data_IF_529106444507
#
_entry.id   IF_529106444507
#
_cell.length_a   1.000
_cell.length_b   1.000
_cell.length_c   1.000
_cell.angle_alpha   90.00
_cell.angle_beta   90.00
_cell.angle_gamma   90.00
#
_symmetry.space_group_name_H-M   'P 1'
#
loop_
_entity.id
_entity.type
_entity.pdbx_description
1 polymer ?
#
# COMPACT_ATOMS: atom_id res chain seq x y z
N UNK A 1 -6.16 20.81 6.88
CA UNK A 1 -7.38 19.67 6.97
C UNK A 1 -6.48 18.34 6.68
N UNK A 2 -6.49 17.74 7.96
CA UNK A 2 -5.56 16.62 8.21
C UNK A 2 -5.88 15.44 7.40
N UNK A 3 -5.11 15.02 6.51
CA UNK A 3 -5.01 13.94 5.37
C UNK A 3 -4.05 12.41 5.36
N UNK A 4 -4.31 11.76 6.95
CA UNK A 4 -3.56 10.78 6.98
C UNK A 4 -4.57 10.27 8.27
N UNK A 5 -4.86 8.87 7.89
CA UNK A 5 -6.01 8.03 9.30
C UNK A 5 -5.69 7.87 10.06
N UNK A 6 -4.49 7.37 10.42
CA UNK A 6 -3.79 7.51 11.95
C UNK A 6 -2.15 7.96 12.19
N UNK A 7 -1.96 8.38 13.60
CA UNK A 7 -0.71 8.78 14.32
C UNK A 7 -0.67 7.64 15.03
N UNK A 8 0.89 7.79 14.89
CA UNK A 8 1.41 6.34 15.81
C UNK A 8 2.94 7.08 16.18
N UNK A 9 3.38 6.96 17.49
CA UNK A 9 4.76 7.64 17.65
C UNK A 9 4.45 8.97 17.09
N UNK A 10 4.02 9.72 16.74
CA UNK A 10 3.93 11.43 16.07
C UNK A 10 4.49 10.70 14.67
N UNK A 11 4.28 9.66 13.76
CA UNK A 11 4.08 9.46 12.65
C UNK A 11 2.98 9.24 11.81
N UNK A 12 2.86 10.01 10.80
CA UNK A 12 1.28 10.47 10.27
C UNK A 12 1.27 9.00 9.06
N UNK A 13 0.39 8.04 9.38
CA UNK A 13 0.56 6.99 8.73
C UNK A 13 -0.90 7.03 7.72
N UNK A 14 -1.03 6.56 6.49
CA UNK A 14 -1.89 6.59 5.72
C UNK A 14 -2.20 4.82 5.34
N UNK A 15 -3.49 4.84 5.37
CA UNK A 15 -3.82 3.48 5.41
C UNK A 15 -4.62 2.76 4.09
N UNK A 16 -3.66 2.11 3.15
CA UNK A 16 -4.38 2.01 1.92
C UNK A 16 -5.07 0.16 1.83
N UNK A 17 -6.15 0.16 1.87
CA UNK A 17 -7.24 -1.18 1.68
C UNK A 17 -6.79 -1.41 0.20
N UNK A 18 -6.87 -2.85 -0.10
CA UNK A 18 -7.25 -3.45 -1.40
C UNK A 18 -8.04 -4.79 -0.97
N UNK A 19 -8.94 -4.78 -2.31
CA UNK A 19 -9.92 -6.30 -2.00
C UNK A 19 -9.06 -7.21 -2.45
N UNK A 20 -9.41 -8.28 -2.37
CA UNK A 20 -8.97 -9.46 -2.73
C UNK A 20 -9.90 -10.72 -2.60
N UNK A 21 -9.76 -11.58 -3.80
CA UNK A 21 -11.13 -12.85 -3.72
C UNK A 21 -9.80 -14.40 -3.62
N UNK A 22 -8.33 -14.00 -3.16
CA UNK A 22 -8.06 -15.12 -3.17
C UNK A 22 -6.75 -14.82 -1.59
N UNK A 23 -5.93 -16.19 -1.28
CA UNK A 23 -5.25 -15.66 -0.29
C UNK A 23 -3.77 -14.35 -0.56
N UNK A 24 -3.58 -13.67 0.02
CA UNK A 24 -2.55 -12.98 0.30
C UNK A 24 -1.25 -13.55 -0.45
N UNK A 25 -0.51 -12.46 -1.53
CA UNK A 25 0.37 -13.37 -2.25
C UNK A 25 1.52 -12.89 -2.11
N UNK A 26 3.38 -12.74 -1.99
CA UNK A 26 4.04 -11.92 -1.74
C UNK A 26 4.21 -11.28 -3.04
N UNK A 27 3.78 -11.73 -4.69
CA UNK A 27 3.67 -11.46 -5.74
C UNK A 27 2.67 -10.40 -6.30
N UNK A 28 1.48 -10.04 -5.18
CA UNK A 28 0.78 -9.22 -5.69
C UNK A 28 1.17 -7.31 -5.54
N UNK A 29 0.69 -6.75 -6.62
CA UNK A 29 1.26 -5.70 -6.76
C UNK A 29 0.18 -5.01 -5.50
N UNK A 30 0.66 -3.81 -4.88
CA UNK A 30 0.05 -2.39 -4.18
C UNK A 30 0.12 -1.32 -4.89
N UNK A 31 -0.80 -0.50 -5.17
CA UNK A 31 -0.79 0.00 -5.92
C UNK A 31 -1.03 1.71 -4.52
N UNK A 32 -0.45 2.87 -5.61
CA UNK A 32 -0.34 4.18 -4.86
C UNK A 32 -0.53 5.28 -6.01
N UNK A 33 -1.70 5.63 -5.93
CA UNK A 33 -2.21 7.07 -6.91
C UNK A 33 -1.24 7.91 -6.67
N UNK A 34 -0.94 8.86 -7.90
CA UNK A 34 0.21 9.60 -7.93
C UNK A 34 0.09 10.86 -7.20
N UNK A 35 -1.32 11.21 -7.64
CA UNK A 35 -2.13 12.59 -6.35
C UNK A 35 -2.25 12.74 -5.08
N UNK A 36 -1.88 11.09 -4.45
CA UNK A 36 -1.97 10.76 -2.79
C UNK A 36 -0.55 10.75 -2.92
N UNK A 37 0.67 10.96 -3.82
CA UNK A 37 2.04 11.15 -3.51
C UNK A 37 2.19 12.42 -2.52
N UNK A 38 1.48 13.64 -2.85
CA UNK A 38 1.57 14.69 -2.13
C UNK A 38 1.08 14.81 -1.38
N UNK A 39 0.42 13.91 -0.83
CA UNK A 39 -0.28 14.06 0.83
C UNK A 39 1.31 13.85 1.98
N UNK A 40 0.39 14.59 3.18
CA UNK A 40 1.36 14.78 4.38
C UNK A 40 1.51 13.19 5.05
N UNK A 41 1.49 12.13 4.45
CA UNK A 41 2.08 11.13 5.14
C UNK A 41 3.68 10.43 5.49
N UNK A 42 4.27 10.41 6.22
CA UNK A 42 5.09 9.85 7.17
C UNK A 42 5.58 8.42 6.55
N UNK A 43 4.21 7.57 6.33
CA UNK A 43 4.15 6.14 6.50
C UNK A 43 2.89 5.67 5.66
N UNK A 44 3.21 4.89 4.58
CA UNK A 44 2.13 3.95 3.60
C UNK A 44 2.19 2.39 4.32
N UNK A 45 0.36 2.00 5.16
CA UNK A 45 0.48 1.21 5.36
C UNK A 45 -0.61 0.24 4.38
N UNK A 46 -0.56 -0.96 3.97
CA UNK A 46 -1.33 -1.46 3.20
C UNK A 46 -2.15 -2.59 3.47
N UNK A 47 -3.02 -3.10 3.93
CA UNK A 47 -4.14 -3.84 3.70
C UNK A 47 -4.99 -4.57 2.97
N UNK A 48 -5.06 -5.86 3.08
CA UNK A 48 -5.87 -6.65 2.09
C UNK A 48 -7.61 -7.11 3.31
N UNK A 49 -8.77 -7.03 2.51
CA UNK A 49 -9.49 -7.12 2.91
C UNK A 49 -10.15 -8.70 1.67
N UNK A 50 -9.83 -9.80 2.45
CA UNK A 50 -10.27 -10.73 1.74
C UNK A 50 -12.02 -10.87 1.56
N UNK A 51 -12.84 -11.14 0.32
CA UNK A 51 -14.22 -10.85 0.25
C UNK A 51 -14.90 -12.44 0.88
N UNK A 52 -14.15 -13.45 0.76
CA UNK A 52 -14.58 -15.19 1.02
C UNK A 52 -14.19 -15.13 2.59
N UNK A 53 -12.99 -14.61 2.47
CA UNK A 53 -12.52 -14.95 4.49
C UNK A 53 -13.11 -13.97 5.05
N UNK A 54 -13.76 -13.05 4.44
CA UNK A 54 -14.30 -11.60 5.49
C UNK A 54 -13.59 -11.26 6.54
N UNK A 55 -11.77 -11.39 5.89
CA UNK A 55 -10.74 -10.92 7.11
C UNK A 55 -10.31 -10.21 6.07
N UNK A 56 -9.74 -8.78 7.19
CA UNK A 56 -8.43 -8.37 6.81
C UNK A 56 -6.98 -8.76 7.40
N UNK A 57 -6.36 -8.38 6.14
CA UNK A 57 -4.71 -8.83 6.89
C UNK A 57 -4.19 -7.84 6.66
N UNK A 58 -3.00 -7.21 7.15
CA UNK A 58 -1.62 -6.37 7.30
C UNK A 58 -1.03 -6.98 6.25
N UNK A 59 -0.82 -6.34 4.95
CA UNK A 59 0.73 -7.01 3.93
C UNK A 59 1.79 -6.40 4.52
N UNK A 60 1.87 -4.98 5.02
CA UNK A 60 3.17 -4.35 5.24
C UNK A 60 2.89 -3.04 5.00
N UNK A 61 4.23 -2.25 5.63
CA UNK A 61 4.32 -1.06 5.23
C UNK A 61 5.64 -0.60 4.73
N UNK A 62 6.09 0.62 4.15
CA UNK A 62 6.51 1.84 3.81
C UNK A 62 6.71 3.39 4.50
N UNK A 63 8.12 3.56 4.64
CA UNK A 63 8.10 4.67 4.97
C UNK A 63 7.81 5.60 3.33
N UNK A 64 7.20 6.86 3.22
CA UNK A 64 7.00 7.34 1.84
C UNK A 64 8.24 7.43 1.51
N UNK A 65 9.35 7.72 1.86
CA UNK A 65 10.84 8.07 0.83
C UNK A 65 11.03 6.62 0.32
N UNK A 66 11.12 5.71 0.99
CA UNK A 66 11.25 4.11 0.75
C UNK A 66 10.28 3.36 -0.57
N UNK A 67 8.73 3.47 0.23
CA UNK A 67 7.86 3.63 -0.87
C UNK A 67 8.11 3.89 -2.44
N UNK A 68 8.42 5.27 -3.00
CA UNK A 68 8.41 6.21 -3.80
C UNK A 68 9.59 5.92 -4.28
N UNK A 69 11.00 5.37 -3.52
CA UNK A 69 12.11 5.16 -3.98
C UNK A 69 11.93 3.68 -5.03
N UNK A 70 11.38 2.68 -4.55
CA UNK A 70 10.76 1.32 -4.75
C UNK A 70 9.84 0.96 -5.53
N UNK A 71 8.94 1.70 -5.99
CA UNK A 71 7.89 2.03 -6.68
C UNK A 71 8.37 2.37 -8.18
N UNK A 72 7.46 1.52 -8.87
CA UNK A 72 7.57 1.69 -10.87
C UNK A 72 6.36 2.40 -11.03
N UNK A 73 6.95 3.40 -11.19
CA UNK A 73 5.62 4.10 -11.97
C UNK A 73 5.02 3.75 -13.39
N UNK A 74 3.59 3.45 -13.15
CA UNK A 74 2.87 2.50 -14.50
C UNK A 74 2.11 4.19 -14.55
N UNK A 75 1.80 4.33 -15.90
CA UNK A 75 1.46 5.83 -16.66
C UNK A 75 0.03 5.12 -16.59
N UNK A 76 -0.68 6.05 -16.62
CA UNK A 76 -1.90 6.38 -17.27
C UNK A 76 -2.59 5.08 -18.58
N UNK A 77 -3.25 5.06 -19.13
CA UNK A 77 -3.27 4.08 -20.29
C UNK A 77 -2.84 2.64 -20.15
N UNK A 78 -1.68 2.83 -19.23
CA UNK A 78 -0.80 1.27 -19.77
C UNK A 78 -1.50 -0.14 -18.81
N UNK A 79 -1.19 -1.00 -19.56
CA UNK A 79 -2.14 -2.44 -19.38
C UNK A 79 -0.90 -3.34 -18.61
N UNK A 80 -1.59 -3.94 -17.95
CA UNK A 80 -1.06 -5.17 -16.79
C UNK A 80 -1.79 -6.36 -17.09
N UNK A 81 -1.40 -7.59 -16.25
CA UNK A 81 -1.98 -9.06 -16.69
C UNK A 81 -2.61 -9.14 -18.03
N UNK A 82 -1.55 -9.45 -18.57
CA UNK A 82 -1.89 -9.36 -20.37
C UNK A 82 -3.09 -8.62 -20.77
N UNK A 83 -3.31 -7.24 -20.62
CA UNK A 83 -4.06 -6.28 -21.23
C UNK A 83 -5.74 -6.41 -20.38
N UNK A 84 -5.38 -6.91 -19.51
CA UNK A 84 -6.87 -7.39 -18.36
C UNK A 84 -6.69 -5.95 -17.33
N UNK A 85 -6.13 -5.92 -17.05
CA UNK A 85 -6.14 -4.27 -16.25
C UNK A 85 -5.40 -3.11 -16.91
N UNK A 86 -6.26 -2.10 -16.95
CA UNK A 86 -5.69 -0.64 -17.30
C UNK A 86 -5.23 0.48 -16.68
N UNK A 87 -4.32 1.15 -15.98
CA UNK A 87 -4.03 1.93 -14.89
C UNK A 87 -4.88 3.11 -15.60
N UNK A 88 -5.91 3.64 -14.82
CA UNK A 88 -6.42 5.09 -14.84
C UNK A 88 -6.05 6.33 -14.54
N UNK A 89 -4.68 6.23 -13.88
CA UNK A 89 -4.15 7.22 -13.57
C UNK A 89 -2.61 6.93 -13.16
N UNK A 90 -1.78 8.15 -13.57
CA UNK A 90 -0.22 7.75 -12.84
C UNK A 90 -0.17 7.13 -11.63
N UNK A 91 0.37 5.99 -11.61
CA UNK A 91 0.03 4.44 -10.38
C UNK A 91 1.72 4.47 -9.87
N UNK A 92 2.30 4.28 -8.78
CA UNK A 92 2.97 4.01 -7.89
C UNK A 92 2.98 2.58 -7.71
N UNK A 93 3.50 1.55 -8.10
CA UNK A 93 3.29 0.24 -7.71
C UNK A 93 4.88 -0.22 -7.07
N UNK A 94 4.22 -0.87 -6.33
CA UNK A 94 5.37 -2.13 -5.48
C UNK A 94 4.69 -3.54 -5.62
N UNK A 95 5.64 -4.44 -5.11
CA UNK A 95 5.53 -5.86 -4.49
C UNK A 95 4.99 -5.53 -2.99
N UNK A 96 3.77 -6.71 -3.14
CA UNK A 96 4.27 -7.28 -1.27
C UNK A 96 5.43 -7.88 -0.92
N UNK A 97 6.61 -8.26 -1.53
CA UNK A 97 7.16 -9.02 -1.19
C UNK A 97 8.55 -7.78 -0.69
N UNK A 98 8.22 -6.82 -0.98
CA UNK A 98 9.08 -5.80 -1.05
C UNK A 98 8.62 -4.64 0.57
N UNK A 99 7.69 -5.01 0.86
CA UNK A 99 7.08 -4.27 2.78
C UNK A 99 7.60 -4.68 3.38
N UNK A 100 8.02 -4.18 4.57
CA UNK A 100 8.55 -4.87 5.34
C UNK A 100 7.22 -4.77 6.79
N UNK A 101 7.43 -5.65 7.73
CA UNK A 101 6.71 -5.76 8.80
C UNK A 101 6.17 -4.56 9.38
N UNK A 102 4.87 -3.73 9.64
CA UNK A 102 4.31 -2.90 10.10
C UNK A 102 5.37 -2.43 11.25
N UNK A 103 5.60 -3.29 12.56
CA UNK A 103 5.64 -3.13 13.63
C UNK A 103 7.35 -2.94 13.42
N UNK A 104 8.03 -3.16 12.54
CA UNK A 104 9.36 -2.68 12.05
C UNK A 104 9.34 -0.80 11.97
N UNK A 105 8.51 -0.48 11.57
CA UNK A 105 8.26 0.78 10.74
C UNK A 105 7.81 1.50 12.06
N UNK A 106 6.59 1.32 12.49
CA UNK A 106 6.41 2.20 13.85
C UNK A 106 7.18 1.99 15.17
N UNK A 107 7.69 1.00 15.33
CA UNK A 107 8.57 0.27 16.66
C UNK A 107 7.69 0.07 17.63
N UNK A 108 6.38 0.05 17.34
CA UNK A 108 5.52 -0.46 18.82
C UNK A 108 5.05 -1.86 18.15
N UNK A 109 4.90 -2.93 19.20
CA UNK A 109 3.74 -3.93 18.95
C UNK A 109 2.60 -4.11 18.53
N UNK A 110 2.36 -4.58 17.03
CA UNK A 110 0.69 -4.96 16.82
C UNK A 110 0.43 -6.24 17.02
N UNK A 111 -0.40 -5.92 18.07
CA UNK A 111 -1.09 -7.28 18.85
C UNK A 111 -2.61 -6.94 17.80
N UNK A 112 -2.67 -8.50 17.25
CA UNK A 112 -3.86 -9.05 16.34
C UNK A 112 -5.27 -8.91 16.79
#
# INVERSE_FOLDING_TARGET
MQRWDITVHGKKVDVKTMRTCSPLSSDFNIDLSSAQVSLESDIYAFVFYNEKKRKFTIAGALPREEYLKKAVLKREGENERSGKFTYSCDTFVVKVSELLPIEKIVRCKVVP
#
